data_IF_000319148705
#
_entry.id   IF_000319148705
#
_cell.length_a   1.000
_cell.length_b   1.000
_cell.length_c   1.000
_cell.angle_alpha   90.00
_cell.angle_beta   90.00
_cell.angle_gamma   90.00
#
_symmetry.space_group_name_H-M   'P 1'
#
loop_
_entity.id
_entity.type
_entity.pdbx_description
1 polymer ?
#
# COMPACT_ATOMS: atom_id res chain seq x y z
N UNK A 1 -7.38 -52.17 36.39
CA UNK A 1 -7.74 -51.52 37.33
C UNK A 1 -7.83 -50.44 36.39
N UNK A 2 -9.26 -49.71 36.17
CA UNK A 2 -9.49 -48.52 35.78
C UNK A 2 -9.04 -46.94 36.80
N UNK A 3 -8.09 -46.64 35.97
CA UNK A 3 -7.71 -45.08 36.64
C UNK A 3 -8.32 -43.71 35.84
N UNK A 4 -9.12 -43.04 36.36
CA UNK A 4 -10.32 -41.91 36.17
C UNK A 4 -9.77 -40.78 36.00
N UNK A 5 -9.93 -40.27 34.17
CA UNK A 5 -10.28 -39.23 34.07
C UNK A 5 -10.49 -37.86 34.44
N UNK A 6 -9.79 -37.30 34.96
CA UNK A 6 -9.99 -36.06 36.02
C UNK A 6 -10.47 -34.64 34.96
N UNK A 7 -11.65 -34.79 34.66
CA UNK A 7 -12.07 -33.35 33.84
C UNK A 7 -12.22 -32.08 34.99
N UNK A 8 -11.05 -31.28 34.44
CA UNK A 8 -11.21 -29.97 35.40
C UNK A 8 -12.73 -28.68 34.75
N UNK A 9 -13.36 -29.08 34.94
CA UNK A 9 -14.52 -28.01 35.61
C UNK A 9 -13.84 -26.77 35.57
N UNK A 10 -14.06 -25.69 34.34
CA UNK A 10 -13.83 -24.30 34.76
C UNK A 10 -14.92 -23.82 34.15
N UNK A 11 -15.59 -23.11 35.20
CA UNK A 11 -17.02 -22.31 35.69
C UNK A 11 -17.05 -21.20 34.66
N UNK A 12 -17.94 -21.31 33.49
CA UNK A 12 -18.22 -19.85 33.18
C UNK A 12 -19.12 -19.20 33.80
N UNK A 13 -18.55 -18.03 34.16
CA UNK A 13 -19.32 -17.57 34.87
C UNK A 13 -19.00 -15.65 34.07
N UNK A 14 -20.31 -15.27 33.63
CA UNK A 14 -19.96 -13.74 33.10
C UNK A 14 -21.42 -13.61 32.42
N UNK A 15 -22.73 -13.47 32.92
CA UNK A 15 -23.67 -13.05 32.65
C UNK A 15 -23.52 -11.41 32.21
N UNK A 16 -23.38 -11.61 31.15
CA UNK A 16 -23.79 -9.51 30.63
C UNK A 16 -25.22 -10.39 29.52
N UNK A 17 -26.33 -9.51 30.73
CA UNK A 17 -27.50 -8.95 30.30
C UNK A 17 -27.35 -8.09 29.27
N UNK A 18 -27.43 -7.64 27.56
CA UNK A 18 -27.25 -7.02 26.67
C UNK A 18 -28.97 -6.57 26.43
N UNK A 19 -29.67 -5.80 27.15
CA UNK A 19 -30.27 -5.13 26.99
C UNK A 19 -30.64 -4.76 25.78
N UNK A 20 -31.37 -4.65 24.62
CA UNK A 20 -30.92 -3.69 23.58
C UNK A 20 -32.81 -2.85 24.01
N UNK A 21 -31.74 -1.37 23.91
CA UNK A 21 -32.32 -0.32 23.84
C UNK A 21 -31.58 1.24 23.94
N UNK A 22 -31.72 1.62 22.68
CA UNK A 22 -31.07 2.83 22.08
C UNK A 22 -30.13 2.15 21.05
N UNK A 23 -31.00 1.94 19.58
CA UNK A 23 -30.30 1.75 18.36
C UNK A 23 -30.70 3.18 17.59
N UNK A 24 -31.10 4.20 18.56
CA UNK A 24 -31.33 5.55 17.41
C UNK A 24 -30.62 6.51 17.52
N UNK A 25 -29.13 6.88 17.29
CA UNK A 25 -28.39 8.12 17.01
C UNK A 25 -27.12 7.60 16.30
N UNK A 26 -27.73 7.19 15.46
CA UNK A 26 -26.48 7.03 13.90
C UNK A 26 -27.20 7.38 12.64
N UNK A 27 -28.11 8.19 12.99
CA UNK A 27 -28.91 9.57 11.72
C UNK A 27 -28.23 10.93 11.49
N UNK A 28 -28.09 11.31 10.48
CA UNK A 28 -27.69 12.59 9.98
C UNK A 28 -26.07 12.78 10.59
N UNK A 29 -25.28 12.83 9.45
CA UNK A 29 -24.28 14.02 8.70
C UNK A 29 -24.25 13.59 7.37
N UNK A 30 -24.87 13.92 6.89
CA UNK A 30 -25.05 13.80 5.07
C UNK A 30 -24.58 15.35 4.57
N UNK A 31 -23.88 15.32 3.57
CA UNK A 31 -23.27 15.82 2.79
C UNK A 31 -23.02 17.08 2.39
N UNK A 32 -21.90 17.73 2.62
CA UNK A 32 -21.29 18.74 1.95
C UNK A 32 -20.30 18.41 0.63
N UNK A 33 -20.69 18.01 -0.28
CA UNK A 33 -20.17 18.45 -1.78
C UNK A 33 -19.45 19.45 -2.20
N UNK A 34 -17.99 19.75 -2.70
CA UNK A 34 -18.01 21.08 -3.22
C UNK A 34 -17.96 20.58 -4.69
N UNK A 35 -18.31 21.58 -5.57
CA UNK A 35 -18.59 21.20 -6.91
C UNK A 35 -16.89 22.18 -7.38
N UNK A 36 -16.74 20.97 -8.35
CA UNK A 36 -15.87 21.82 -9.48
C UNK A 36 -16.03 21.53 -10.67
N UNK A 37 -16.02 23.30 -10.92
CA UNK A 37 -16.38 23.61 -12.37
C UNK A 37 -16.18 22.58 -13.86
N UNK A 38 -16.83 22.24 -14.35
CA UNK A 38 -16.57 21.62 -15.64
C UNK A 38 -16.72 22.57 -16.82
N UNK A 39 -15.43 23.02 -17.27
CA UNK A 39 -14.37 23.64 -18.13
C UNK A 39 -14.32 22.91 -19.12
N UNK A 40 -14.87 22.82 -20.12
CA UNK A 40 -14.37 22.43 -21.73
C UNK A 40 -13.71 21.48 -21.85
N UNK A 41 -13.68 20.73 -22.58
CA UNK A 41 -13.08 19.55 -23.52
C UNK A 41 -12.22 20.51 -24.71
N UNK A 42 -10.97 20.71 -24.54
CA UNK A 42 -10.61 19.90 -25.43
C UNK A 42 -9.92 18.66 -25.78
N UNK A 43 -9.94 17.46 -26.01
CA UNK A 43 -8.88 16.17 -26.56
C UNK A 43 -7.49 16.83 -26.13
N UNK A 44 -6.55 16.36 -25.59
CA UNK A 44 -5.06 16.33 -25.47
C UNK A 44 -5.08 14.74 -25.41
N UNK A 45 -5.05 13.99 -26.22
CA UNK A 45 -4.21 12.66 -26.55
C UNK A 45 -3.21 12.59 -24.92
N UNK A 46 -3.69 11.44 -24.57
CA UNK A 46 -3.09 10.80 -23.36
C UNK A 46 -1.39 10.86 -23.76
N UNK A 47 -0.44 11.62 -23.12
CA UNK A 47 0.55 11.43 -22.31
C UNK A 47 0.83 10.27 -22.73
N UNK A 48 1.58 9.32 -23.71
CA UNK A 48 2.35 7.87 -23.61
C UNK A 48 3.42 8.23 -22.45
N UNK A 49 3.38 7.82 -20.82
CA UNK A 49 4.23 7.67 -20.08
C UNK A 49 5.31 7.17 -20.21
N UNK A 50 5.02 6.57 -21.18
CA UNK A 50 6.10 5.27 -22.12
C UNK A 50 7.22 5.37 -22.44
N UNK A 51 7.88 7.16 -22.37
CA UNK A 51 8.84 7.51 -23.01
C UNK A 51 9.84 8.67 -22.53
N UNK A 52 9.44 8.66 -21.04
CA UNK A 52 9.85 9.89 -20.16
C UNK A 52 11.07 8.64 -19.39
N UNK A 53 11.00 7.47 -19.76
CA UNK A 53 12.04 6.56 -18.86
C UNK A 53 13.32 5.21 -19.47
N UNK A 54 12.95 5.86 -21.16
CA UNK A 54 13.93 4.74 -21.82
C UNK A 54 15.38 4.97 -21.89
N UNK A 55 15.87 6.31 -21.51
CA UNK A 55 17.18 6.80 -21.49
C UNK A 55 18.19 6.66 -20.06
N UNK A 56 17.56 6.67 -18.83
CA UNK A 56 18.43 7.41 -17.68
C UNK A 56 17.56 6.78 -16.46
N UNK A 57 17.32 5.76 -16.77
CA UNK A 57 17.47 4.17 -15.43
C UNK A 57 18.56 4.03 -14.65
N UNK A 58 18.84 4.04 -13.42
CA UNK A 58 19.77 3.85 -12.84
C UNK A 58 19.29 1.89 -12.38
N UNK A 59 19.54 1.10 -13.00
CA UNK A 59 19.71 -0.35 -12.93
C UNK A 59 19.65 -0.98 -11.38
N UNK A 60 18.35 -1.64 -11.00
CA UNK A 60 18.55 -2.12 -9.63
C UNK A 60 19.86 -3.43 -9.81
N UNK A 61 20.67 -4.11 -8.98
CA UNK A 61 21.11 -5.35 -9.13
C UNK A 61 19.90 -6.16 -9.18
N UNK A 62 20.29 -7.50 -9.07
CA UNK A 62 19.89 -8.51 -9.31
C UNK A 62 19.20 -8.45 -7.86
N UNK A 63 17.74 -9.29 -7.64
CA UNK A 63 17.26 -8.83 -6.55
C UNK A 63 17.59 -10.00 -5.33
N UNK A 64 17.94 -9.59 -4.21
CA UNK A 64 18.25 -10.29 -3.09
C UNK A 64 17.73 -9.55 -1.98
N UNK A 65 16.51 -10.04 -1.76
CA UNK A 65 16.00 -9.07 -0.65
C UNK A 65 15.79 -9.45 0.66
N UNK A 66 16.33 -10.80 1.24
CA UNK A 66 16.78 -11.20 2.51
C UNK A 66 17.86 -10.68 3.59
N UNK A 67 18.63 -9.47 2.68
CA UNK A 67 19.72 -8.92 2.92
C UNK A 67 20.22 -7.24 3.38
N UNK A 68 19.14 -6.60 2.35
CA UNK A 68 19.37 -5.07 2.12
C UNK A 68 18.98 -4.19 3.23
N UNK A 69 19.76 -3.69 4.43
CA UNK A 69 19.43 -2.99 5.64
C UNK A 69 19.87 -1.54 4.31
N UNK A 70 18.70 -0.82 4.01
CA UNK A 70 19.28 0.56 4.00
C UNK A 70 18.79 2.04 5.09
N UNK A 71 19.59 3.06 4.99
CA UNK A 71 19.71 4.17 5.70
C UNK A 71 18.23 4.41 5.58
N UNK A 72 17.86 5.09 6.51
CA UNK A 72 16.49 5.64 6.70
C UNK A 72 16.53 7.80 6.23
N UNK A 73 17.75 7.58 5.32
CA UNK A 73 18.11 8.87 4.89
C UNK A 73 17.06 9.19 3.81
N UNK A 74 16.07 10.19 3.79
CA UNK A 74 15.10 10.58 2.55
C UNK A 74 16.17 11.37 1.51
N UNK A 75 15.91 10.50 0.05
CA UNK A 75 16.57 11.00 -1.27
C UNK A 75 16.07 10.26 -1.92
N UNK A 76 14.43 11.20 -2.23
CA UNK A 76 13.97 10.42 -3.34
C UNK A 76 13.98 10.08 -4.55
N UNK A 77 13.45 8.44 -4.90
CA UNK A 77 13.63 8.07 -6.43
C UNK A 77 12.07 7.79 -6.48
N UNK A 78 11.92 7.57 -8.41
CA UNK A 78 11.10 6.75 -8.86
C UNK A 78 11.64 5.83 -9.42
N UNK A 79 10.68 4.63 -8.91
CA UNK A 79 11.32 3.20 -9.04
C UNK A 79 10.01 2.72 -10.18
N UNK A 80 10.91 1.88 -11.08
CA UNK A 80 10.30 1.38 -12.24
C UNK A 80 9.73 -0.38 -11.72
N UNK A 81 9.08 -0.76 -11.56
CA UNK A 81 8.67 -2.31 -11.23
C UNK A 81 8.42 -3.06 -12.25
N UNK A 82 8.28 -4.45 -12.74
CA UNK A 82 7.95 -5.02 -14.09
C UNK A 82 7.69 -6.38 -13.05
N UNK A 83 6.06 -6.66 -13.33
CA UNK A 83 5.48 -8.29 -12.82
C UNK A 83 5.35 -8.36 -14.38
N UNK A 84 6.02 -9.41 -15.28
CA UNK A 84 5.52 -10.10 -16.34
C UNK A 84 5.64 -8.95 -17.22
N UNK A 85 4.50 -8.64 -17.79
CA UNK A 85 4.37 -7.75 -19.09
C UNK A 85 3.67 -5.90 -18.56
N UNK A 86 3.14 -6.43 -16.91
CA UNK A 86 3.07 -4.91 -16.62
C UNK A 86 3.90 -3.96 -15.64
N UNK A 87 3.98 -2.67 -16.05
CA UNK A 87 4.90 -1.74 -15.21
C UNK A 87 4.18 -0.98 -14.44
N UNK A 88 5.11 -0.63 -13.36
CA UNK A 88 4.35 0.21 -12.43
C UNK A 88 5.22 1.21 -11.87
N UNK A 89 4.84 2.37 -11.75
CA UNK A 89 5.97 3.41 -10.98
C UNK A 89 5.87 3.68 -9.45
N UNK A 90 6.42 3.91 -8.59
CA UNK A 90 6.16 4.05 -7.34
C UNK A 90 7.55 4.89 -6.91
N UNK A 91 7.35 5.72 -6.08
CA UNK A 91 8.46 6.36 -5.26
C UNK A 91 8.33 6.16 -4.07
N UNK A 92 9.97 5.35 -3.83
CA UNK A 92 10.54 4.85 -3.15
C UNK A 92 11.45 5.74 -2.14
N UNK A 93 11.73 5.94 -0.59
CA UNK A 93 13.02 6.68 0.29
C UNK A 93 13.78 6.85 -0.22
N UNK A 94 14.76 6.10 -1.04
CA UNK A 94 15.90 5.92 -1.24
C UNK A 94 16.16 5.49 -2.27
N UNK A 95 17.74 5.63 -2.65
CA UNK A 95 18.06 4.40 -4.02
C UNK A 95 18.01 2.64 -3.37
N UNK A 96 18.49 2.90 -1.97
CA UNK A 96 18.42 1.59 -1.68
C UNK A 96 17.04 1.18 -0.80
N UNK A 97 16.21 1.96 -0.78
CA UNK A 97 15.12 0.65 -0.50
C UNK A 97 14.29 0.51 -2.10
N UNK A 98 14.38 1.83 -2.77
CA UNK A 98 13.73 1.06 -4.66
C UNK A 98 14.37 -0.09 -4.60
N UNK A 99 15.68 -0.33 -4.60
CA UNK A 99 16.37 -1.68 -5.00
C UNK A 99 15.77 -2.51 -4.12
N UNK A 100 14.99 -2.74 -2.89
CA UNK A 100 14.96 -3.96 -2.02
C UNK A 100 13.22 -4.35 -2.13
N UNK A 101 13.20 -3.36 -3.36
CA UNK A 101 11.59 -4.05 -4.16
C UNK A 101 12.22 -5.38 -4.70
N UNK A 102 11.01 -6.38 -4.85
CA UNK A 102 11.67 -7.75 -5.80
C UNK A 102 11.42 -7.43 -7.13
N UNK A 103 10.55 -6.72 -7.41
CA UNK A 103 9.85 -6.50 -8.95
C UNK A 103 11.00 -5.08 -9.06
N UNK A 104 11.58 -4.58 -8.89
CA UNK A 104 12.60 -3.37 -9.28
C UNK A 104 13.36 -3.54 -10.72
N UNK A 105 12.92 -2.94 -11.66
CA UNK A 105 14.02 -2.72 -13.06
C UNK A 105 14.93 -2.00 -12.87
N UNK A 106 14.56 -0.81 -12.43
CA UNK A 106 15.84 0.27 -11.95
C UNK A 106 14.84 1.52 -11.32
N UNK A 107 15.62 2.91 -11.40
CA UNK A 107 14.89 4.11 -10.61
C UNK A 107 15.68 5.07 -11.41
N UNK A 108 14.93 6.27 -11.22
CA UNK A 108 15.34 7.40 -11.36
C UNK A 108 15.18 8.80 -10.36
N UNK A 109 15.88 10.01 -10.43
CA UNK A 109 16.33 10.64 -9.29
C UNK A 109 15.16 11.39 -9.18
N UNK A 110 14.40 11.60 -7.59
CA UNK A 110 13.22 12.62 -7.73
C UNK A 110 12.33 11.59 -7.39
N UNK A 111 10.88 11.86 -7.07
CA UNK A 111 9.78 11.52 -6.85
C UNK A 111 9.04 11.51 -8.44
N UNK A 112 8.13 10.41 -8.34
CA UNK A 112 7.28 10.00 -9.40
C UNK A 112 6.19 11.25 -9.67
N UNK A 113 6.27 11.69 -11.21
CA UNK A 113 5.32 12.66 -11.24
C UNK A 113 3.38 12.10 -11.37
#
# INVERSE_FOLDING_TARGET
>A
MKQTLSTRRFSIINQFSFKPSSLILILVLALTGCSSMSGQTPTPSSPDISQQFEGALTQCPPANPANNICTAQYEPVCVKTKVGSIVSYRTASNACSACNIPEAVGYTKGECS
#
